data_IF_765357221185
#
_entry.id   IF_765357221185
#
_cell.length_a   1.000
_cell.length_b   1.000
_cell.length_c   1.000
_cell.angle_alpha   90.00
_cell.angle_beta   90.00
_cell.angle_gamma   90.00
#
_symmetry.space_group_name_H-M   'P 1'
#
loop_
_entity.id
_entity.type
_entity.pdbx_description
1 polymer ?
#
# COMPACT_ATOMS: atom_id res chain seq x y z
N UNK A 1 -11.00 -0.34 -5.74
CA UNK A 1 -9.63 0.43 -6.25
C UNK A 1 -8.01 -0.02 -6.37
N UNK A 2 -7.13 -0.02 -6.83
CA UNK A 2 -6.15 -0.69 -7.04
C UNK A 2 -5.09 -0.14 -7.20
N UNK A 3 -4.49 -0.34 -6.09
CA UNK A 3 -2.71 0.04 -5.91
C UNK A 3 -1.97 -0.90 -5.88
N UNK A 4 -0.97 -0.28 -7.01
CA UNK A 4 0.69 -0.53 -7.29
C UNK A 4 1.94 -0.37 -6.44
N UNK A 5 2.34 -0.51 -5.70
CA UNK A 5 3.41 -0.70 -4.98
C UNK A 5 4.83 -0.52 -5.55
N UNK A 6 5.65 0.73 -5.91
CA UNK A 6 6.88 0.46 -6.67
C UNK A 6 8.08 0.67 -5.88
N UNK A 7 8.78 -0.16 -5.98
CA UNK A 7 9.78 -0.49 -4.71
C UNK A 7 11.18 0.69 -5.50
N UNK A 8 11.28 1.21 -6.59
CA UNK A 8 12.10 1.90 -7.63
C UNK A 8 12.08 3.18 -7.95
N UNK A 9 10.48 3.41 -8.54
CA UNK A 9 9.71 4.87 -8.45
C UNK A 9 8.86 5.01 -7.58
N UNK A 10 7.19 6.00 -8.44
CA UNK A 10 6.32 6.21 -7.59
C UNK A 10 5.12 5.05 -7.48
N UNK A 11 4.90 4.80 -6.59
CA UNK A 11 3.27 4.02 -6.38
C UNK A 11 2.29 4.53 -6.86
N UNK A 12 1.51 3.53 -7.48
CA UNK A 12 0.26 4.10 -8.46
C UNK A 12 -1.21 3.46 -7.51
N UNK A 13 -1.97 4.31 -8.03
CA UNK A 13 -3.60 4.61 -7.13
C UNK A 13 -4.39 4.34 -8.13
N UNK A 14 -5.24 3.49 -8.61
CA UNK A 14 -6.92 3.71 -9.85
C UNK A 14 -8.19 3.76 -8.76
N UNK A 15 -8.87 4.58 -9.02
CA UNK A 15 -10.10 3.94 -9.00
C UNK A 15 -10.51 3.58 -10.40
N UNK A 16 -10.87 2.41 -10.18
CA UNK A 16 -11.60 1.53 -11.28
C UNK A 16 -13.02 1.72 -11.39
N UNK A 17 -13.58 2.10 -10.12
CA UNK A 17 -15.39 2.60 -10.92
C UNK A 17 -15.05 3.86 -11.64
N UNK A 18 -14.32 4.73 -11.47
CA UNK A 18 -14.23 6.10 -12.64
C UNK A 18 -12.91 6.01 -13.70
N UNK A 19 -11.92 5.23 -13.73
CA UNK A 19 -10.94 5.24 -13.94
C UNK A 19 -10.91 3.11 -14.58
N UNK A 20 -12.00 2.82 -15.14
CA UNK A 20 -11.53 1.07 -15.47
C UNK A 20 -10.09 0.64 -16.45
N UNK A 21 -9.76 1.54 -17.02
CA UNK A 21 -8.53 1.57 -18.00
C UNK A 21 -7.43 2.16 -17.22
N UNK A 22 -7.21 2.27 -16.00
CA UNK A 22 -6.08 2.52 -15.26
C UNK A 22 -5.59 4.01 -16.19
N UNK A 23 -5.84 4.59 -16.55
CA UNK A 23 -5.36 5.45 -17.19
C UNK A 23 -4.66 6.96 -16.16
N UNK A 24 -5.45 7.07 -14.82
CA UNK A 24 -4.71 8.12 -14.14
C UNK A 24 -4.39 7.42 -12.78
N UNK A 25 -3.46 7.41 -12.72
CA UNK A 25 -2.94 7.56 -11.17
C UNK A 25 -3.02 8.29 -10.26
N UNK A 26 -3.59 8.36 -9.41
CA UNK A 26 -3.88 9.67 -8.15
C UNK A 26 -3.16 9.06 -7.11
N UNK A 27 -2.16 8.13 -6.94
CA UNK A 27 -1.57 7.98 -5.88
C UNK A 27 -1.18 9.32 -4.58
N UNK A 28 -0.66 10.76 -5.55
CA UNK A 28 -0.32 11.98 -4.88
C UNK A 28 -1.36 12.69 -4.78
N UNK A 29 -2.92 12.51 -4.80
CA UNK A 29 -4.10 13.08 -4.81
C UNK A 29 -4.44 12.79 -3.57
N UNK A 30 -4.23 14.16 -2.58
CA UNK A 30 -4.72 14.30 -1.06
C UNK A 30 -6.25 13.49 -1.24
N UNK A 31 -7.07 13.79 -1.52
CA UNK A 31 -8.06 13.19 -1.74
C UNK A 31 -8.63 11.81 -1.43
N UNK A 32 -7.25 11.10 -1.72
CA UNK A 32 -7.31 9.75 -2.00
C UNK A 32 -6.11 8.84 -0.75
N UNK A 33 -5.86 10.06 0.07
CA UNK A 33 -4.85 9.23 0.94
C UNK A 33 -5.53 8.39 1.98
N UNK A 34 -6.53 8.48 2.47
CA UNK A 34 -7.19 7.49 3.04
C UNK A 34 -7.03 6.03 2.46
N UNK A 35 -7.40 6.23 1.42
CA UNK A 35 -7.28 5.04 0.55
C UNK A 35 -6.35 4.01 0.48
N UNK A 36 -5.96 5.09 0.26
CA UNK A 36 -3.88 4.82 -0.37
C UNK A 36 -3.60 3.63 0.98
N UNK A 37 -3.97 4.66 2.23
CA UNK A 37 -3.37 4.01 2.97
C UNK A 37 -4.08 2.54 3.88
N UNK A 38 -5.22 2.52 3.54
CA UNK A 38 -5.79 1.53 4.05
C UNK A 38 -5.53 0.10 3.05
N UNK A 39 -5.01 0.59 1.37
CA UNK A 39 -5.00 -0.48 0.95
C UNK A 39 -3.38 -1.08 1.23
N UNK A 40 -2.15 -0.22 1.24
CA UNK A 40 -1.08 -0.40 1.68
C UNK A 40 -1.05 -1.35 3.04
N UNK A 41 -2.16 -0.84 4.33
CA UNK A 41 -2.57 -1.77 5.12
C UNK A 41 -3.30 -2.94 4.50
N UNK A 42 -3.59 -3.65 3.69
CA UNK A 42 -4.28 -4.69 3.23
C UNK A 42 -2.91 -5.37 2.28
N UNK A 43 -1.86 -4.65 2.13
CA UNK A 43 -1.11 -5.05 0.98
C UNK A 43 -0.06 -5.58 1.80
N UNK A 44 0.58 -5.27 3.45
CA UNK A 44 1.10 -5.95 4.63
C UNK A 44 0.29 -6.96 5.14
N UNK A 45 -0.70 -6.76 5.44
CA UNK A 45 -1.58 -7.87 6.04
C UNK A 45 -1.32 -9.22 5.09
N UNK A 46 -1.68 -8.60 3.61
CA UNK A 46 -1.35 -10.22 2.81
C UNK A 46 -0.12 -10.69 2.43
N UNK A 47 0.74 -10.02 2.85
CA UNK A 47 2.14 -10.60 2.62
C UNK A 47 2.71 -10.66 3.45
N UNK A 48 2.05 -10.79 5.37
CA UNK A 48 2.00 -11.42 6.51
C UNK A 48 1.63 -12.72 5.89
N UNK A 49 0.46 -12.69 5.36
CA UNK A 49 -0.20 -14.34 5.08
C UNK A 49 1.04 -14.79 4.11
N UNK A 50 1.55 -14.52 3.39
CA UNK A 50 2.01 -15.29 2.89
C UNK A 50 3.48 -15.44 2.66
N UNK A 51 3.77 -14.83 4.04
CA UNK A 51 5.28 -14.98 4.32
C UNK A 51 6.47 -14.44 3.16
N UNK A 52 6.39 -13.37 2.74
CA UNK A 52 6.45 -12.51 1.44
C UNK A 52 8.03 -12.10 1.79
N UNK A 53 8.77 -12.10 0.58
CA UNK A 53 9.85 -11.97 0.62
C UNK A 53 9.77 -10.34 0.84
N UNK A 54 9.05 -9.18 0.97
CA UNK A 54 8.94 -8.19 1.15
C UNK A 54 9.42 -7.32 2.24
N UNK A 55 9.05 -8.63 3.69
CA UNK A 55 9.43 -8.26 4.77
C UNK A 55 11.25 -8.27 4.97
N UNK A 56 12.12 -7.81 3.67
CA UNK A 56 13.38 -7.94 3.37
C UNK A 56 13.88 -7.53 4.50
N UNK A 57 15.41 -7.86 5.42
CA UNK A 57 15.94 -6.95 6.66
C UNK A 57 16.77 -5.50 5.84
N UNK A 58 16.96 -5.67 4.36
CA UNK A 58 17.42 -4.22 3.97
C UNK A 58 16.42 -3.12 4.00
N UNK A 59 16.13 -2.42 5.07
CA UNK A 59 15.20 -1.53 5.05
C UNK A 59 15.01 -0.26 3.97
N UNK A 60 16.69 -0.47 4.02
CA UNK A 60 16.89 0.77 2.77
C UNK A 60 16.11 0.66 1.35
N UNK A 61 15.63 -0.67 1.02
CA UNK A 61 14.58 -0.35 0.15
C UNK A 61 12.86 -0.37 -0.02
N UNK A 62 12.79 -0.28 1.39
CA UNK A 62 11.66 -0.18 1.96
C UNK A 62 10.94 1.01 1.85
N UNK A 63 10.47 1.49 0.61
CA UNK A 63 10.14 3.08 0.37
C UNK A 63 8.64 3.14 0.07
N UNK A 64 7.59 2.34 0.80
CA UNK A 64 6.33 2.20 0.99
C UNK A 64 5.82 3.52 1.92
N UNK A 65 5.35 4.44 1.66
CA UNK A 65 4.55 5.36 2.28
C UNK A 65 4.46 4.75 3.98
N UNK A 66 3.72 3.98 4.00
CA UNK A 66 3.64 2.91 5.44
C UNK A 66 4.27 1.59 5.82
N UNK A 67 4.87 1.77 6.95
CA UNK A 67 5.38 -0.29 7.21
C UNK A 67 4.67 -0.60 7.65
N UNK A 68 4.89 -1.84 7.64
CA UNK A 68 4.12 -3.05 8.20
C UNK A 68 3.40 -3.00 9.66
N UNK A 69 4.23 -2.37 10.68
CA UNK A 69 3.77 -1.96 11.68
C UNK A 69 2.55 -0.99 11.99
N UNK A 70 2.14 -0.64 10.79
CA UNK A 70 0.80 0.24 10.70
C UNK A 70 0.02 -0.80 10.60
N UNK A 71 0.08 -1.50 9.69
CA UNK A 71 -0.93 -2.93 9.36
C UNK A 71 -1.14 -3.79 10.30
N UNK A 72 -0.18 -4.09 11.12
CA UNK A 72 0.20 -5.49 12.25
C UNK A 72 -0.32 -5.25 13.15
N UNK A 73 -0.09 -3.80 13.13
CA UNK A 73 -0.90 -3.50 15.05
C UNK A 73 -2.01 -3.90 15.32
N UNK A 74 -2.08 -4.72 16.72
CA UNK A 74 -3.11 -4.98 16.82
C UNK A 74 -3.98 -4.50 17.10
N UNK A 75 -5.29 -4.17 17.03
CA UNK A 75 -6.49 -3.46 16.99
C UNK A 75 -6.68 -3.53 18.68
N UNK A 76 -5.74 -2.55 19.74
CA UNK A 76 -5.73 -3.08 20.92
C UNK A 76 -7.30 -2.95 21.74
N UNK A 77 -7.66 -4.27 22.02
CA UNK A 77 -9.44 -4.32 23.00
C UNK A 77 -9.05 -3.28 24.13
N UNK A 78 -10.07 -2.43 23.86
CA UNK A 78 -10.67 -1.63 24.73
C UNK A 78 -11.24 -1.92 25.23
#
# INVERSE_FOLDING_TARGET
FKYVFNGFDFDELYDLRTDPLEMRNVADDPAYAAVKHDLVRQMWQFAAVQEDIIFNPYGTVGLAPWGPADALAEVGEG
#
